data_IF_196331382074
#
_entry.id   IF_196331382074
#
_cell.length_a   1.000
_cell.length_b   1.000
_cell.length_c   1.000
_cell.angle_alpha   90.00
_cell.angle_beta   90.00
_cell.angle_gamma   90.00
#
_symmetry.space_group_name_H-M   'P 1'
#
loop_
_entity.id
_entity.type
_entity.pdbx_description
1 polymer ?
#
# COMPACT_ATOMS: atom_id res chain seq x y z
N UNK A 1 -2.99 8.48 -3.54
CA UNK A 1 -3.08 7.08 -4.26
C UNK A 1 -2.18 6.38 -3.30
N UNK A 2 -1.87 6.55 -2.70
CA UNK A 2 -1.04 5.04 -1.89
C UNK A 2 -1.36 4.16 -2.02
N UNK A 3 -2.96 3.65 -1.58
CA UNK A 3 -3.27 2.44 -1.74
C UNK A 3 -3.43 1.25 -2.48
N UNK A 4 -3.37 2.17 -3.99
CA UNK A 4 -3.47 1.59 -5.37
C UNK A 4 -2.40 0.59 -5.36
N UNK A 5 -1.21 1.13 -5.15
CA UNK A 5 0.61 0.49 -4.82
C UNK A 5 0.07 -0.85 -4.13
N UNK A 6 -0.54 -0.70 -3.13
CA UNK A 6 -0.74 -2.19 -2.32
C UNK A 6 -1.37 -3.34 -3.25
N UNK A 7 -0.61 -4.93 -2.46
CA UNK A 7 -0.81 -5.96 -3.28
C UNK A 7 -1.76 -6.26 -2.51
N UNK A 8 -2.72 -7.38 -3.05
CA UNK A 8 -4.10 -7.86 -2.63
C UNK A 8 -3.42 -9.58 -2.12
N UNK A 9 -3.26 -9.76 -0.91
CA UNK A 9 -3.44 -11.25 -0.15
C UNK A 9 -4.37 -11.49 -0.32
N UNK A 10 -5.51 -11.39 -0.72
CA UNK A 10 -7.35 -11.91 -0.78
C UNK A 10 -7.56 -11.96 -2.44
N UNK A 11 -8.30 -12.29 -2.62
CA UNK A 11 -9.45 -11.94 -4.29
C UNK A 11 -10.38 -11.09 -3.87
N UNK A 12 -10.83 -10.23 -3.91
CA UNK A 12 -11.77 -9.27 -3.33
C UNK A 12 -12.83 -8.70 -4.53
N UNK A 13 -13.98 -8.94 -4.43
CA UNK A 13 -14.80 -8.37 -5.70
C UNK A 13 -15.18 -7.31 -5.08
N UNK A 14 -15.68 -6.23 -5.65
CA UNK A 14 -16.85 -5.57 -5.53
C UNK A 14 -17.97 -5.28 -6.44
N UNK A 15 -19.26 -4.80 -6.22
CA UNK A 15 -20.66 -4.53 -7.01
C UNK A 15 -19.63 -3.79 -8.11
N UNK A 16 -20.15 -3.87 -9.62
CA UNK A 16 -20.41 -2.95 -10.61
C UNK A 16 -20.14 -1.14 -10.22
N UNK A 17 -19.18 -0.05 -10.26
CA UNK A 17 -19.03 1.10 -9.90
C UNK A 17 -20.13 1.60 -10.72
N UNK A 18 -20.78 3.00 -10.10
CA UNK A 18 -22.11 3.73 -11.13
C UNK A 18 -21.64 4.11 -12.42
N UNK A 19 -22.09 3.75 -13.31
CA UNK A 19 -21.85 4.29 -14.46
C UNK A 19 -20.62 3.66 -15.38
N UNK A 20 -20.40 2.14 -14.76
CA UNK A 20 -19.48 1.39 -15.28
C UNK A 20 -20.02 -0.37 -15.59
N UNK A 21 -21.20 -0.14 -15.46
CA UNK A 21 -22.17 -1.32 -15.28
C UNK A 21 -22.39 -1.92 -16.60
N UNK A 22 -21.80 -3.09 -17.15
CA UNK A 22 -22.22 -3.52 -18.36
C UNK A 22 -23.65 -4.02 -18.66
N UNK A 23 -24.96 -2.97 -19.65
CA UNK A 23 -25.25 -3.57 -19.94
C UNK A 23 -26.27 -5.19 -20.37
N UNK A 24 -26.86 -5.55 -19.64
CA UNK A 24 -27.33 -6.77 -19.41
C UNK A 24 -26.31 -7.80 -18.82
N UNK A 25 -25.90 -7.43 -18.31
CA UNK A 25 -24.46 -8.13 -16.93
C UNK A 25 -24.49 -6.92 -15.83
N UNK A 26 -25.69 -6.66 -15.29
CA UNK A 26 -25.70 -5.62 -14.01
C UNK A 26 -25.69 -6.70 -13.10
N UNK A 27 -25.68 -7.71 -12.57
CA UNK A 27 -25.46 -8.87 -11.49
C UNK A 27 -23.74 -9.43 -11.22
N UNK A 28 -23.02 -8.48 -12.60
CA UNK A 28 -21.66 -9.15 -12.59
C UNK A 28 -20.99 -8.17 -11.69
N UNK A 29 -19.59 -9.00 -11.17
CA UNK A 29 -18.83 -7.80 -10.05
C UNK A 29 -17.53 -7.33 -10.48
N UNK A 30 -16.69 -6.42 -9.95
CA UNK A 30 -14.98 -6.66 -10.52
C UNK A 30 -14.41 -7.05 -9.88
N UNK A 31 -13.30 -8.01 -10.26
CA UNK A 31 -12.17 -8.45 -9.04
C UNK A 31 -11.04 -7.81 -8.98
N UNK A 32 -10.86 -6.81 -7.67
CA UNK A 32 -9.51 -6.13 -7.24
C UNK A 32 -8.59 -6.39 -7.78
N UNK A 33 -7.56 -5.74 -8.49
CA UNK A 33 -6.28 -6.24 -8.65
C UNK A 33 -5.28 -5.71 -7.50
N UNK A 34 -5.60 -4.66 -7.43
CA UNK A 34 -4.88 -4.26 -6.18
C UNK A 34 -5.54 -3.23 -5.24
N UNK A 35 -5.39 -2.80 -4.02
CA UNK A 35 -5.79 -2.70 -2.72
C UNK A 35 -6.53 -1.12 -3.05
N UNK A 36 -7.76 -0.59 -2.31
CA UNK A 36 -8.70 0.61 -2.73
C UNK A 36 -8.86 1.13 -1.11
N UNK A 37 -9.04 2.56 -1.12
CA UNK A 37 -9.60 3.34 -0.26
C UNK A 37 -10.86 2.55 0.24
N UNK A 38 -11.08 2.99 1.63
CA UNK A 38 -12.14 1.82 2.15
C UNK A 38 -11.81 0.69 2.19
N UNK A 39 -10.58 -0.32 1.51
CA UNK A 39 -10.80 -1.62 2.29
C UNK A 39 -10.07 -1.43 3.53
N UNK A 40 -10.75 -2.42 4.21
CA UNK A 40 -10.08 -2.61 5.68
C UNK A 40 -8.72 -3.09 5.75
N UNK A 41 -8.04 -3.64 4.74
CA UNK A 41 -6.51 -4.30 4.57
C UNK A 41 -5.71 -3.20 3.73
N UNK A 42 -6.45 -2.31 3.04
CA UNK A 42 -5.55 -1.42 2.17
C UNK A 42 -4.75 -0.49 2.87
N UNK A 43 -4.58 -0.04 4.45
CA UNK A 43 -3.28 0.60 4.99
C UNK A 43 -2.10 0.01 5.08
N UNK A 44 -2.35 -1.68 5.56
CA UNK A 44 -1.49 -2.60 5.54
C UNK A 44 -1.26 -3.29 4.40
N UNK A 45 -1.52 -3.26 3.23
CA UNK A 45 -1.12 -3.50 2.24
C UNK A 45 -0.06 -2.87 1.23
N UNK A 46 -0.22 -1.30 1.68
CA UNK A 46 0.35 -0.21 1.26
C UNK A 46 1.70 -0.31 2.30
N UNK A 47 1.25 -0.49 3.03
CA UNK A 47 2.83 -0.37 4.20
C UNK A 47 3.48 -1.91 3.69
N UNK A 48 2.95 -2.75 3.46
CA UNK A 48 3.72 -4.04 3.52
C UNK A 48 4.31 -3.73 1.74
N UNK A 49 4.10 -2.79 0.75
CA UNK A 49 4.52 -2.80 -0.47
C UNK A 49 5.46 -1.61 -0.62
N UNK A 50 5.17 -0.31 0.86
CA UNK A 50 6.29 0.46 0.73
C UNK A 50 7.54 -0.25 1.80
N UNK A 51 7.51 -0.84 2.97
CA UNK A 51 8.30 -1.66 3.80
C UNK A 51 9.29 -2.50 2.53
N UNK A 52 8.65 -2.86 1.55
CA UNK A 52 9.58 -4.21 0.55
C UNK A 52 9.90 -3.05 -0.64
N UNK A 53 9.99 -1.80 -1.09
CA UNK A 53 10.48 -1.33 -1.73
C UNK A 53 11.57 -0.33 -0.85
N UNK A 54 10.98 -0.22 0.25
CA UNK A 54 12.47 0.93 1.05
C UNK A 54 13.50 -0.19 1.12
N UNK A 55 13.35 -1.73 1.38
CA UNK A 55 14.26 -2.46 1.57
C UNK A 55 15.06 -2.68 0.41
N UNK A 56 14.49 -3.20 -0.76
CA UNK A 56 15.24 -2.90 -1.85
C UNK A 56 16.14 -1.90 -1.75
N UNK A 57 15.71 -0.26 -1.74
CA UNK A 57 16.84 1.17 -1.35
C UNK A 57 17.75 0.62 -0.90
N UNK A 58 18.02 0.20 0.49
CA UNK A 58 18.88 0.27 1.39
C UNK A 58 18.55 0.83 2.85
N UNK A 59 16.65 0.84 3.08
CA UNK A 59 16.61 1.54 4.29
C UNK A 59 16.26 0.12 4.85
N UNK A 60 16.81 0.79 6.86
CA UNK A 60 16.12 -0.30 7.49
C UNK A 60 15.13 0.37 8.08
N UNK A 61 14.41 -0.44 8.63
CA UNK A 61 13.50 -0.62 9.92
C UNK A 61 13.95 -0.61 10.75
N UNK A 62 13.31 0.56 11.96
CA UNK A 62 13.89 0.22 13.06
C UNK A 62 12.87 -0.81 14.06
N UNK A 63 13.46 -1.19 15.30
CA UNK A 63 12.91 -1.65 15.54
C UNK A 63 11.61 -1.55 17.18
N UNK A 64 11.89 -0.32 17.43
CA UNK A 64 10.96 0.85 18.02
C UNK A 64 9.92 1.09 17.73
N UNK A 65 9.71 1.31 16.09
CA UNK A 65 8.82 1.97 15.68
C UNK A 65 8.77 1.63 14.29
N UNK A 66 7.76 0.49 14.06
CA UNK A 66 7.21 0.34 12.45
C UNK A 66 7.62 1.14 11.54
N UNK A 67 6.72 2.24 11.51
CA UNK A 67 6.42 3.17 10.81
C UNK A 67 7.84 4.47 10.44
N UNK A 68 9.23 3.68 11.04
CA UNK A 68 10.76 4.57 11.07
C UNK A 68 11.18 3.77 10.66
N UNK A 69 11.85 4.15 8.98
CA UNK A 69 13.12 3.25 8.40
C UNK A 69 13.84 4.87 8.49
N UNK A 70 15.35 3.99 8.18
CA UNK A 70 16.85 5.34 8.55
C UNK A 70 17.79 4.31 7.22
N UNK A 71 18.97 4.75 6.92
CA UNK A 71 19.78 4.48 5.81
C UNK A 71 20.88 5.50 6.52
N UNK A 72 21.63 4.94 6.36
CA UNK A 72 23.08 5.92 6.66
C UNK A 72 23.85 5.76 5.21
N UNK A 73 24.64 6.76 4.99
CA UNK A 73 25.35 6.90 4.02
C UNK A 73 26.77 7.40 4.13
N UNK A 74 27.30 6.86 5.48
CA UNK A 74 28.84 7.36 5.93
C UNK A 74 28.93 8.65 6.75
N UNK A 75 29.99 8.03 7.84
CA UNK A 75 29.94 9.51 8.88
C UNK A 75 28.89 9.49 9.61
N UNK A 76 28.46 10.61 9.71
CA UNK A 76 27.38 11.58 10.60
C UNK A 76 26.30 11.53 9.10
N UNK A 77 26.42 11.43 8.26
CA UNK A 77 25.02 11.58 7.31
C UNK A 77 23.91 10.54 7.17
N UNK A 78 23.04 10.75 7.72
CA UNK A 78 21.75 9.39 7.35
C UNK A 78 20.61 10.33 6.97
N UNK A 79 19.59 9.61 6.62
CA UNK A 79 17.94 9.84 6.55
C UNK A 79 17.16 9.13 7.41
N UNK A 80 16.00 10.05 8.10
CA UNK A 80 15.13 9.33 8.80
C UNK A 80 14.26 9.43 7.89
N UNK A 81 13.08 8.51 7.51
CA UNK A 81 12.15 8.62 7.06
C UNK A 81 10.66 7.92 8.57
N UNK A 82 9.94 8.86 7.82
CA UNK A 82 8.62 8.27 9.12
C UNK A 82 7.39 8.17 8.07
N UNK A 83 6.53 7.10 8.14
CA UNK A 83 5.46 6.40 7.58
C UNK A 83 4.54 6.45 8.34
N UNK A 84 3.92 7.46 8.00
CA UNK A 84 2.27 7.60 8.84
C UNK A 84 1.17 7.50 7.93
N UNK A 85 0.29 6.04 7.40
CA UNK A 85 -0.24 5.64 6.88
C UNK A 85 -0.63 5.33 5.16
N UNK A 86 -0.53 7.30 5.32
CA UNK A 86 -0.11 7.30 2.91
C UNK A 86 0.86 8.35 3.35
N UNK A 87 0.87 9.11 4.60
CA UNK A 87 1.90 10.28 4.61
C UNK A 87 2.98 10.18 4.79
N UNK A 88 4.45 10.86 3.95
CA UNK A 88 5.63 10.49 4.66
C UNK A 88 6.48 11.98 4.81
#
# INVERSE_FOLDING_TARGET
TAFLHGDLDKEIYMKQPEGFEVKGKEDYVRRLRKSLYGLKQAPRQWYKKFESVMGVQGYRKTTLDHCAFYQNFGGDDFIILLLYVDDM
#
